data_IF_197289202471
#
_entry.id   IF_197289202471
#
_cell.length_a   1.000
_cell.length_b   1.000
_cell.length_c   1.000
_cell.angle_alpha   90.00
_cell.angle_beta   90.00
_cell.angle_gamma   90.00
#
_symmetry.space_group_name_H-M   'P 1'
#
loop_
_entity.id
_entity.type
_entity.pdbx_description
1 polymer ?
#
# COMPACT_ATOMS: atom_id res chain seq x y z
N UNK A 1 20.70 -0.14 11.03
CA UNK A 1 19.73 -0.04 9.84
C UNK A 1 18.83 1.19 9.54
N UNK A 2 18.14 1.49 10.48
CA UNK A 2 16.92 2.61 10.20
C UNK A 2 17.73 4.05 10.53
N UNK A 3 18.46 4.44 10.95
CA UNK A 3 19.38 5.38 11.01
C UNK A 3 20.14 5.50 9.80
N UNK A 4 20.75 4.43 8.87
CA UNK A 4 21.53 4.91 7.23
C UNK A 4 21.18 5.16 6.42
N UNK A 5 19.43 5.22 6.65
CA UNK A 5 19.07 5.75 5.67
C UNK A 5 18.27 6.92 5.67
N UNK A 6 17.94 7.52 7.05
CA UNK A 6 18.02 8.87 6.69
C UNK A 6 19.10 9.99 6.18
N UNK A 7 17.91 10.64 4.89
CA UNK A 7 18.64 11.40 4.41
C UNK A 7 19.25 11.12 2.81
N UNK A 8 18.41 9.77 2.88
CA UNK A 8 19.21 9.32 1.31
C UNK A 8 17.48 8.93 0.76
N UNK A 9 17.90 9.15 -0.83
CA UNK A 9 16.84 8.67 -1.54
C UNK A 9 15.89 7.49 -1.81
N UNK A 10 16.41 6.36 -0.61
CA UNK A 10 15.98 5.52 -0.49
C UNK A 10 14.82 5.29 -0.15
N UNK A 11 13.86 4.53 -0.86
CA UNK A 11 12.10 4.39 -0.09
C UNK A 11 12.86 3.07 0.28
N UNK A 12 12.10 2.77 1.34
CA UNK A 12 12.13 1.53 2.19
C UNK A 12 10.80 0.36 1.91
N UNK A 13 10.40 -0.35 1.33
CA UNK A 13 9.22 -1.34 0.61
C UNK A 13 9.16 -1.84 1.36
N UNK A 14 8.02 -2.45 2.06
CA UNK A 14 7.48 -3.18 3.13
C UNK A 14 6.85 -4.54 2.45
N UNK A 15 6.75 -5.83 2.68
CA UNK A 15 6.14 -7.17 1.98
C UNK A 15 5.64 -7.46 2.99
N UNK A 16 4.79 -7.20 3.50
CA UNK A 16 3.56 -7.55 4.60
C UNK A 16 3.19 -9.09 4.53
N UNK A 17 2.49 -9.34 3.03
CA UNK A 17 2.39 -10.52 2.28
C UNK A 17 3.17 -11.50 2.45
N UNK A 18 4.37 -11.66 1.90
CA UNK A 18 5.49 -12.55 1.83
C UNK A 18 5.72 -12.81 3.66
N UNK A 19 5.87 -11.85 4.96
CA UNK A 19 6.24 -12.18 6.17
C UNK A 19 5.09 -12.89 6.66
N UNK A 20 3.64 -12.47 6.10
CA UNK A 20 2.73 -13.67 6.14
C UNK A 20 2.65 -14.94 5.81
N UNK A 21 2.62 -14.96 4.67
CA UNK A 21 3.05 -15.83 4.01
C UNK A 21 4.35 -17.49 4.06
N UNK A 22 5.29 -17.06 4.62
CA UNK A 22 6.51 -17.18 5.13
C UNK A 22 6.32 -17.44 6.81
N UNK A 23 5.61 -17.24 7.47
CA UNK A 23 5.65 -17.08 8.76
C UNK A 23 6.73 -16.21 9.35
N UNK A 24 7.42 -15.49 8.58
CA UNK A 24 8.30 -14.42 9.24
C UNK A 24 7.60 -13.18 10.13
N UNK A 25 8.95 -12.84 10.64
CA UNK A 25 8.32 -11.48 11.38
C UNK A 25 8.02 -10.12 10.57
N UNK A 26 7.23 -9.46 10.86
CA UNK A 26 7.04 -8.23 10.48
C UNK A 26 8.24 -7.39 10.30
N UNK A 27 8.50 -6.47 9.16
CA UNK A 27 8.83 -5.14 9.09
C UNK A 27 8.89 -4.16 10.12
N UNK A 28 9.54 -3.46 10.71
CA UNK A 28 9.46 -2.30 12.14
C UNK A 28 8.52 -0.67 11.29
N UNK A 29 7.55 -0.90 10.65
CA UNK A 29 7.04 -0.29 9.94
C UNK A 29 7.08 1.33 11.01
N UNK A 30 6.79 0.98 12.18
CA UNK A 30 6.16 1.75 12.91
C UNK A 30 7.34 2.87 13.62
N UNK A 31 8.39 2.25 13.53
CA UNK A 31 9.80 2.53 14.11
C UNK A 31 10.47 3.69 13.05
N UNK A 32 10.27 3.09 11.36
CA UNK A 32 11.07 3.75 10.23
C UNK A 32 10.11 4.88 9.99
N UNK A 33 8.30 4.78 10.21
CA UNK A 33 7.79 5.82 10.13
C UNK A 33 8.07 7.35 11.24
N UNK A 34 8.13 6.72 12.36
CA UNK A 34 8.62 7.62 13.79
C UNK A 34 9.80 8.43 13.35
N UNK A 35 10.65 7.66 13.18
CA UNK A 35 12.02 8.10 12.30
C UNK A 35 12.07 8.99 10.90
N UNK A 36 10.66 8.99 10.47
CA UNK A 36 10.75 9.82 9.36
C UNK A 36 10.67 9.88 8.28
N UNK A 37 11.03 8.22 8.12
CA UNK A 37 10.95 7.81 6.77
C UNK A 37 9.90 7.19 5.92
N UNK A 38 9.57 8.11 4.88
CA UNK A 38 8.42 7.35 4.00
C UNK A 38 8.62 5.76 3.63
N UNK A 39 7.67 5.26 3.86
CA UNK A 39 7.61 3.72 3.52
C UNK A 39 6.55 3.60 2.62
N UNK A 40 6.92 2.70 1.64
CA UNK A 40 6.07 2.02 0.55
C UNK A 40 5.31 0.75 1.44
N UNK A 41 4.64 0.15 0.55
CA UNK A 41 3.93 -1.37 0.83
C UNK A 41 3.82 -1.79 -1.10
N UNK A 42 4.08 -3.34 -0.90
CA UNK A 42 4.48 -3.58 -1.97
C UNK A 42 3.40 -5.19 -1.64
N UNK A 43 3.23 -5.78 -2.87
CA UNK A 43 2.54 -7.27 -2.94
C UNK A 43 3.71 -8.12 -2.48
N UNK A 44 4.65 -7.71 -3.30
CA UNK A 44 5.90 -9.01 -3.65
C UNK A 44 4.98 -10.49 -4.18
N UNK A 45 4.22 -9.95 -5.35
CA UNK A 45 3.30 -11.36 -5.92
C UNK A 45 4.24 -11.99 -6.75
N UNK A 46 4.23 -12.97 -6.29
CA UNK A 46 5.28 -14.73 -6.69
C UNK A 46 4.66 -15.78 -5.80
N UNK A 47 4.77 -16.75 -6.93
CA UNK A 47 4.68 -18.29 -6.50
C UNK A 47 5.29 -19.02 -5.14
N UNK A 48 6.68 -18.22 -4.99
CA UNK A 48 7.46 -18.91 -4.07
C UNK A 48 6.63 -18.20 -2.64
N UNK A 49 7.21 -16.33 -1.65
CA UNK A 49 6.86 -15.68 -1.06
C UNK A 49 5.67 -15.04 -0.61
N UNK A 50 4.97 -14.76 -1.83
CA UNK A 50 3.74 -14.14 -1.73
C UNK A 50 2.48 -14.48 -2.99
N UNK A 51 1.70 -15.42 -2.95
CA UNK A 51 1.23 -15.96 -3.92
C UNK A 51 -0.22 -14.82 -4.13
N UNK A 52 -0.42 -14.04 -3.60
CA UNK A 52 -0.99 -12.87 -3.81
C UNK A 52 -1.13 -11.53 -3.83
N UNK A 53 -1.79 -11.28 -5.12
CA UNK A 53 -1.63 -9.78 -5.89
C UNK A 53 -2.52 -8.34 -4.84
N UNK A 54 -3.11 -9.37 -4.35
CA UNK A 54 -4.30 -8.24 -3.06
C UNK A 54 -3.96 -7.03 -2.25
N UNK A 55 -3.28 -6.10 -2.64
CA UNK A 55 -3.00 -4.77 -2.12
C UNK A 55 -3.65 -4.73 -0.93
N UNK A 56 -5.48 -4.66 -0.73
CA UNK A 56 -5.85 -4.60 0.27
C UNK A 56 -5.56 -5.20 1.42
N UNK A 57 -5.25 -6.83 1.43
CA UNK A 57 -4.35 -7.65 2.37
C UNK A 57 -3.32 -7.12 2.92
N UNK A 58 -2.65 -6.54 1.63
CA UNK A 58 -1.42 -5.83 2.11
C UNK A 58 -1.52 -5.05 3.30
N UNK A 59 -2.30 -4.17 2.88
CA UNK A 59 -2.78 -2.51 3.65
C UNK A 59 -3.07 -3.37 4.38
N UNK A 60 -3.98 -3.92 4.84
CA UNK A 60 -4.69 -4.76 6.23
C UNK A 60 -3.54 -5.22 7.12
N UNK A 61 -2.71 -6.00 6.44
CA UNK A 61 -1.87 -6.36 7.34
C UNK A 61 -0.33 -5.36 7.37
N UNK A 62 -0.43 -4.37 6.83
CA UNK A 62 0.72 -3.31 7.37
C UNK A 62 -0.47 -2.58 8.85
N UNK A 63 -1.58 -2.38 8.74
CA UNK A 63 -2.90 -1.82 10.17
C UNK A 63 -2.25 -2.92 11.23
N UNK A 64 -2.67 -3.83 11.00
CA UNK A 64 -2.95 -4.64 12.26
C UNK A 64 -1.98 -5.49 12.67
N UNK A 65 -0.52 -5.55 11.89
CA UNK A 65 0.46 -6.42 12.25
C UNK A 65 1.74 -5.60 12.15
N UNK A 66 1.72 -4.60 11.69
CA UNK A 66 2.97 -3.43 11.25
C UNK A 66 2.61 -1.71 12.21
N UNK A 67 1.55 -1.87 13.02
CA UNK A 67 0.83 -1.41 13.38
C UNK A 67 0.76 0.30 12.83
N UNK A 68 0.82 0.47 11.48
CA UNK A 68 -0.19 1.26 10.62
C UNK A 68 -1.27 1.89 11.16
N UNK A 69 -1.30 3.12 10.81
CA UNK A 69 -2.73 4.16 10.02
C UNK A 69 -3.37 3.44 9.15
N UNK A 70 -4.58 3.72 9.09
CA UNK A 70 -5.21 3.34 7.35
C UNK A 70 -4.66 4.42 6.84
N UNK A 71 -5.08 5.40 7.16
CA UNK A 71 -4.53 6.74 6.04
C UNK A 71 -2.80 6.42 5.86
N UNK A 72 -1.52 5.89 6.64
CA UNK A 72 -0.31 5.95 6.43
C UNK A 72 -0.07 4.70 5.48
N UNK A 73 -1.03 3.52 5.83
CA UNK A 73 -1.17 2.22 4.68
C UNK A 73 -1.26 2.57 3.10
N UNK A 74 -2.44 3.31 3.47
CA UNK A 74 -3.09 3.54 1.64
C UNK A 74 -1.92 3.88 1.41
N UNK A 75 -1.44 5.87 1.71
CA UNK A 75 -0.32 6.21 1.64
C UNK A 75 0.92 5.72 1.22
N UNK A 76 1.56 4.76 1.85
CA UNK A 76 2.37 3.77 1.71
C UNK A 76 1.85 3.04 0.37
N UNK A 77 0.80 2.50 -0.05
CA UNK A 77 0.57 1.69 -0.84
C UNK A 77 0.45 2.29 -2.45
N UNK A 78 -0.03 3.93 -2.45
CA UNK A 78 -0.60 4.71 -3.14
C UNK A 78 0.64 5.63 -3.17
N UNK A 79 0.64 6.85 -2.78
CA UNK A 79 1.46 7.58 -2.98
C UNK A 79 2.85 7.56 -2.21
N UNK A 80 3.77 6.83 -1.13
CA UNK A 80 5.04 6.43 -1.47
C UNK A 80 5.68 5.16 -2.41
N UNK A 81 4.57 3.90 -2.92
CA UNK A 81 4.67 3.02 -3.76
C UNK A 81 5.17 3.93 -4.98
N UNK A 82 4.58 4.74 -5.65
CA UNK A 82 4.69 5.62 -6.64
C UNK A 82 5.79 6.19 -6.83
N UNK A 83 6.13 7.03 -5.71
CA UNK A 83 7.61 7.59 -5.31
C UNK A 83 8.63 6.43 -5.50
N UNK A 84 8.73 5.19 -4.91
CA UNK A 84 9.77 4.38 -4.96
C UNK A 84 10.22 3.90 -6.00
N UNK A 85 9.35 3.94 -7.03
CA UNK A 85 9.03 3.34 -8.41
C UNK A 85 9.52 4.53 -9.31
N UNK A 86 9.65 5.58 -8.89
CA UNK A 86 9.78 6.81 -9.79
C UNK A 86 8.80 7.38 -10.58
N UNK A 87 7.30 7.13 -10.67
CA UNK A 87 6.52 7.34 -10.81
C UNK A 87 5.39 8.01 -10.46
N UNK A 88 6.04 8.69 -9.30
CA UNK A 88 5.16 10.11 -8.75
C UNK A 88 4.71 11.04 -9.49
N UNK A 89 5.17 11.71 -10.56
CA UNK A 89 5.27 12.64 -11.24
C UNK A 89 3.56 12.36 -12.52
N UNK A 90 3.06 11.09 -12.38
CA UNK A 90 2.16 10.59 -13.49
C UNK A 90 1.16 9.53 -12.41
N UNK A 91 1.88 8.92 -11.53
CA UNK A 91 0.59 7.95 -10.21
C UNK A 91 0.24 8.63 -8.74
N UNK A 92 -0.04 7.58 -8.07
CA UNK A 92 -0.26 7.54 -7.00
C UNK A 92 -1.54 8.62 -6.40
N UNK A 93 -1.84 9.29 -6.69
CA UNK A 93 -2.80 9.98 -6.13
C UNK A 93 -3.55 10.67 -7.40
N UNK A 94 -4.77 10.88 -7.23
CA UNK A 94 -5.85 11.45 -7.47
C UNK A 94 -5.74 13.08 -8.03
N UNK A 95 -5.32 13.68 -8.53
CA UNK A 95 -5.05 15.02 -8.75
C UNK A 95 -4.65 15.24 -10.20
N UNK A 96 -5.21 16.40 -10.38
CA UNK A 96 -5.05 16.97 -12.08
C UNK A 96 -3.94 16.81 -12.38
N UNK A 97 -3.97 16.08 -13.82
CA UNK A 97 -2.58 16.03 -14.99
C UNK A 97 -1.92 14.99 -14.19
N UNK A 98 -2.30 13.83 -13.65
CA UNK A 98 -1.96 12.75 -13.43
C UNK A 98 -2.60 11.81 -14.47
N UNK A 99 -2.55 10.31 -14.41
CA UNK A 99 -2.64 9.41 -14.42
C UNK A 99 -4.02 8.85 -14.03
N UNK A 100 -5.18 9.00 -14.95
CA UNK A 100 -6.51 8.83 -14.01
C UNK A 100 -7.19 7.21 -13.42
N UNK A 101 -6.18 6.38 -13.07
CA UNK A 101 -5.90 5.09 -12.14
C UNK A 101 -6.64 5.18 -11.11
N UNK A 102 -7.83 4.51 -10.78
CA UNK A 102 -8.32 4.64 -9.62
C UNK A 102 -9.69 3.56 -9.38
N UNK A 103 -10.27 3.69 -8.16
CA UNK A 103 -11.23 2.88 -7.99
C UNK A 103 -12.22 3.20 -6.89
N UNK A 104 -13.55 2.87 -7.23
CA UNK A 104 -14.37 3.36 -6.37
C UNK A 104 -15.10 2.16 -5.55
N UNK A 105 -15.43 2.28 -4.33
CA UNK A 105 -15.93 1.51 -3.39
C UNK A 105 -17.45 1.67 -3.17
N UNK A 106 -17.93 0.59 -2.52
CA UNK A 106 -19.46 0.86 -2.32
C UNK A 106 -19.36 1.86 -0.71
N UNK A 107 -20.70 2.15 -0.40
CA UNK A 107 -20.37 3.25 0.76
C UNK A 107 -19.57 2.61 1.68
N UNK A 108 -19.27 2.73 2.40
CA UNK A 108 -18.44 2.84 3.61
C UNK A 108 -18.33 3.79 4.62
N UNK A 109 -18.42 3.52 6.19
CA UNK A 109 -18.56 4.48 7.43
C UNK A 109 -16.76 4.98 7.31
N UNK A 110 -16.12 4.89 6.65
CA UNK A 110 -14.80 5.46 6.92
C UNK A 110 -14.13 4.80 6.17
N UNK A 111 -12.61 5.73 6.12
CA UNK A 111 -11.48 5.21 5.14
C UNK A 111 -11.02 4.07 5.94
N UNK A 112 -11.40 3.92 6.95
CA UNK A 112 -10.28 2.91 8.10
C UNK A 112 -11.32 1.52 8.27
N UNK A 113 -12.73 1.50 7.33
CA UNK A 113 -13.54 0.32 7.22
C UNK A 113 -12.49 -0.24 5.90
N UNK A 114 -11.99 -0.07 5.29
CA UNK A 114 -11.27 -0.69 4.21
C UNK A 114 -10.13 -1.62 4.86
N UNK A 115 -9.24 -1.22 5.75
CA UNK A 115 -8.04 -2.41 6.15
C UNK A 115 -8.80 -3.50 7.40
N UNK A 116 -9.99 -3.06 8.04
CA UNK A 116 -10.96 -3.63 8.56
C UNK A 116 -11.19 -4.85 8.01
N UNK A 117 -11.74 -4.38 7.10
CA UNK A 117 -12.99 -5.11 6.12
C UNK A 117 -12.00 -6.11 4.98
N UNK A 118 -10.83 -6.43 5.29
CA UNK A 118 -10.02 -7.15 4.81
C UNK A 118 -10.53 -8.01 3.95
N UNK A 119 -11.54 -9.10 3.93
CA UNK A 119 -12.18 -9.97 3.01
C UNK A 119 -13.55 -9.57 2.08
N UNK A 120 -14.23 -8.62 2.64
CA UNK A 120 -14.95 -8.05 1.99
C UNK A 120 -14.73 -7.23 0.61
N UNK A 121 -15.86 -7.81 -0.13
CA UNK A 121 -15.87 -7.40 -1.58
C UNK A 121 -16.30 -5.61 -1.40
N UNK A 122 -15.12 -4.70 -1.27
CA UNK A 122 -15.67 -3.24 -1.14
C UNK A 122 -15.34 -2.44 -2.69
N UNK A 123 -14.70 -3.25 -3.35
CA UNK A 123 -14.29 -2.25 -4.92
C UNK A 123 -15.89 -2.28 -5.95
N UNK A 124 -16.17 -1.26 -6.24
CA UNK A 124 -17.62 -1.34 -7.33
C UNK A 124 -17.00 -1.11 -8.50
N UNK A 125 -16.12 -0.03 -8.87
CA UNK A 125 -15.70 -0.08 -10.45
C UNK A 125 -14.27 0.46 -10.01
N UNK A 126 -13.72 -0.12 -11.29
CA UNK A 126 -12.20 0.51 -11.75
C UNK A 126 -12.40 1.39 -12.63
N UNK A 127 -10.79 2.19 -12.56
CA UNK A 127 -10.81 2.96 -13.83
C UNK A 127 -9.20 2.93 -14.08
N UNK A 128 -9.12 2.30 -15.58
CA UNK A 128 -7.41 2.52 -15.85
C UNK A 128 -7.46 3.63 -17.07
N UNK A 129 -6.51 4.84 -16.96
CA UNK A 129 -6.73 5.74 -18.17
C UNK A 129 -7.69 6.60 -18.00
N UNK A 130 -8.46 6.75 -17.10
CA UNK A 130 -9.92 7.01 -17.10
C UNK A 130 -11.26 6.30 -17.77
N UNK A 131 -10.57 5.03 -18.28
CA UNK A 131 -12.19 4.21 -19.07
C UNK A 131 -12.49 3.18 -18.09
N UNK A 132 -13.62 3.01 -17.65
CA UNK A 132 -14.30 2.16 -17.02
C UNK A 132 -13.68 0.35 -17.67
N UNK A 133 -13.49 -0.17 -16.40
CA UNK A 133 -13.30 -1.66 -16.66
C UNK A 133 -14.07 -2.53 -16.31
N UNK A 134 -14.11 -3.79 -16.27
CA UNK A 134 -15.24 -4.75 -15.82
C UNK A 134 -14.34 -5.49 -14.70
N UNK A 135 -14.15 -5.38 -13.19
CA UNK A 135 -13.60 -5.82 -11.98
C UNK A 135 -14.04 -7.65 -12.28
#
# INVERSE_FOLDING_TARGET
CIRDRHGTVTSPTMLPGAAFFLGMSYPPAREMINAGLGVALASDYNPGSSPSGNMRMVVSLACIRMRMTPAEAINAATLNGAYAMGLSRDYGSVTVGKVANFFLTVPMPSVAFMPYAYTTPLISRIFLRGEGVVA
#
